data_IF_515872991529
#
_entry.id   IF_515872991529
#
_cell.length_a   1.000
_cell.length_b   1.000
_cell.length_c   1.000
_cell.angle_alpha   90.00
_cell.angle_beta   90.00
_cell.angle_gamma   90.00
#
_symmetry.space_group_name_H-M   'P 1'
#
loop_
_entity.id
_entity.type
_entity.pdbx_description
1 polymer ?
#
# COMPACT_ATOMS: atom_id res chain seq x y z
N UNK A 1 -40.36 -67.20 33.26
CA UNK A 1 -41.18 -65.88 32.40
C UNK A 1 -40.95 -64.78 33.82
N UNK A 2 -40.12 -63.85 33.09
CA UNK A 2 -39.98 -62.36 34.08
C UNK A 2 -38.51 -61.94 32.93
N UNK A 3 -38.96 -60.90 31.97
CA UNK A 3 -38.69 -59.38 31.84
C UNK A 3 -37.96 -58.71 32.00
N UNK A 4 -37.17 -58.33 30.85
CA UNK A 4 -36.37 -57.03 30.69
C UNK A 4 -35.83 -56.25 31.68
N UNK A 5 -34.31 -55.91 30.98
CA UNK A 5 -34.17 -54.34 31.04
C UNK A 5 -32.95 -54.62 30.12
N UNK A 6 -32.78 -53.80 29.16
CA UNK A 6 -32.02 -53.33 28.43
C UNK A 6 -31.44 -51.70 28.75
N UNK A 7 -30.35 -51.64 29.48
CA UNK A 7 -29.70 -50.39 29.74
C UNK A 7 -29.71 -49.15 28.68
N UNK A 8 -29.95 -48.09 28.63
CA UNK A 8 -30.14 -47.32 27.54
C UNK A 8 -28.70 -46.58 27.23
N UNK A 9 -27.67 -46.30 25.73
CA UNK A 9 -26.64 -45.88 25.53
C UNK A 9 -27.25 -44.10 25.65
N UNK A 10 -26.88 -43.02 26.96
CA UNK A 10 -27.25 -41.91 26.20
C UNK A 10 -25.75 -41.29 25.38
N UNK A 11 -26.12 -41.24 23.93
CA UNK A 11 -25.44 -40.33 23.26
C UNK A 11 -25.99 -38.78 23.82
N UNK A 12 -24.86 -37.96 23.90
CA UNK A 12 -25.09 -36.91 23.98
C UNK A 12 -24.68 -35.94 23.12
N UNK A 13 -25.14 -35.01 22.35
CA UNK A 13 -25.30 -34.56 20.87
C UNK A 13 -25.20 -33.03 21.25
N UNK A 14 -24.34 -32.46 22.38
CA UNK A 14 -24.16 -30.96 22.71
C UNK A 14 -22.41 -30.81 22.92
N UNK A 15 -21.25 -31.08 22.13
CA UNK A 15 -20.32 -30.75 21.53
C UNK A 15 -20.20 -29.97 20.19
N UNK A 16 -20.74 -30.49 19.21
CA UNK A 16 -20.95 -30.17 17.86
C UNK A 16 -21.44 -28.40 17.50
N UNK A 17 -22.11 -27.77 18.64
CA UNK A 17 -22.73 -26.80 18.39
C UNK A 17 -21.63 -25.32 18.63
N UNK A 18 -20.99 -25.70 19.44
CA UNK A 18 -19.25 -24.87 20.12
C UNK A 18 -18.43 -24.33 19.29
N UNK A 19 -18.48 -25.50 18.24
CA UNK A 19 -17.27 -24.96 17.30
C UNK A 19 -17.56 -23.89 15.93
N UNK A 20 -19.05 -24.17 15.70
CA UNK A 20 -19.13 -23.38 14.84
C UNK A 20 -19.60 -21.81 15.18
N UNK A 21 -19.89 -21.38 16.49
CA UNK A 21 -20.12 -20.10 16.51
C UNK A 21 -18.70 -19.25 16.99
N UNK A 22 -17.82 -20.42 17.04
CA UNK A 22 -16.13 -19.58 17.21
C UNK A 22 -15.73 -19.06 15.62
N UNK A 23 -16.03 -19.94 14.49
CA UNK A 23 -15.66 -19.80 13.22
C UNK A 23 -16.35 -18.13 13.07
N UNK A 24 -17.30 -17.97 13.52
CA UNK A 24 -18.14 -17.02 12.54
C UNK A 24 -17.80 -15.28 13.23
N UNK A 25 -16.87 -15.11 14.05
CA UNK A 25 -15.99 -14.00 13.96
C UNK A 25 -15.17 -13.98 12.98
N UNK A 26 -15.23 -14.54 11.52
CA UNK A 26 -14.72 -13.93 10.61
C UNK A 26 -14.87 -12.46 10.10
N UNK A 27 -13.80 -11.39 10.27
CA UNK A 27 -13.22 -10.36 10.28
C UNK A 27 -14.44 -9.58 9.64
N UNK A 28 -15.01 -8.85 10.92
CA UNK A 28 -15.75 -7.78 10.56
C UNK A 28 -14.55 -6.83 9.35
N UNK A 29 -14.60 -6.77 8.04
CA UNK A 29 -14.18 -5.80 7.23
C UNK A 29 -13.48 -4.76 7.43
N UNK A 30 -12.27 -3.78 7.98
CA UNK A 30 -11.82 -2.55 8.71
C UNK A 30 -12.48 -1.52 8.40
N UNK A 31 -13.89 -1.41 8.75
CA UNK A 31 -14.41 0.20 8.35
C UNK A 31 -13.37 1.41 7.98
N UNK A 32 -12.02 1.38 8.84
CA UNK A 32 -11.15 2.29 8.52
C UNK A 32 -10.59 2.61 7.26
N UNK A 33 -10.19 1.67 6.24
CA UNK A 33 -9.59 1.94 5.82
C UNK A 33 -9.95 1.11 4.24
N UNK A 34 -9.71 2.22 3.24
CA UNK A 34 -10.36 1.47 1.61
C UNK A 34 -9.04 1.41 0.70
N UNK A 35 -8.95 0.53 -0.04
CA UNK A 35 -7.91 0.46 -0.90
C UNK A 35 -8.36 0.63 -2.47
N UNK A 36 -7.65 2.21 -2.50
CA UNK A 36 -8.24 2.95 -3.98
C UNK A 36 -7.44 2.01 -5.19
N UNK A 37 -6.54 1.57 -5.37
CA UNK A 37 -5.82 0.60 -6.37
C UNK A 37 -5.99 -0.87 -6.28
N UNK A 38 -6.11 -1.90 -7.11
CA UNK A 38 -5.85 -3.01 -6.70
C UNK A 38 -4.01 -3.24 -7.19
N UNK A 39 -4.06 -4.27 -6.11
CA UNK A 39 -1.99 -4.78 -5.89
C UNK A 39 -1.61 -6.11 -6.25
N UNK A 40 -1.66 -6.41 -7.27
CA UNK A 40 -1.52 -7.91 -7.56
C UNK A 40 -0.54 -8.46 -6.18
N UNK A 41 0.92 -7.85 -6.16
CA UNK A 41 1.93 -7.99 -5.40
C UNK A 41 1.12 -8.25 -3.66
N UNK A 42 0.18 -7.58 -3.38
CA UNK A 42 -0.41 -7.63 -1.92
C UNK A 42 -1.06 -8.93 -1.92
N UNK A 43 -0.38 -9.97 -0.77
CA UNK A 43 -0.89 -11.54 -0.75
C UNK A 43 -2.85 -11.54 -0.40
N UNK A 44 -3.02 -12.33 -0.99
CA UNK A 44 -4.96 -12.15 -0.70
C UNK A 44 -4.87 -12.30 0.95
N UNK A 45 -4.35 -12.52 1.50
CA UNK A 45 -5.07 -12.08 3.00
C UNK A 45 -4.84 -10.64 3.49
N UNK A 46 -3.71 -10.02 2.95
CA UNK A 46 -3.33 -8.57 3.15
C UNK A 46 -4.26 -7.20 2.39
N UNK A 47 -4.83 -7.98 1.67
CA UNK A 47 -5.97 -6.98 0.51
C UNK A 47 -6.72 -6.19 1.48
N UNK A 48 -7.04 -6.62 2.57
CA UNK A 48 -7.96 -6.02 3.62
C UNK A 48 -7.49 -5.33 4.61
N UNK A 49 -7.07 -4.10 4.46
CA UNK A 49 -6.19 -3.32 5.78
C UNK A 49 -7.12 -3.32 7.11
N UNK A 50 -6.52 -3.63 7.77
CA UNK A 50 -6.83 -3.52 9.36
C UNK A 50 -6.28 -2.71 10.13
N UNK A 51 -6.74 -1.84 11.07
CA UNK A 51 -6.03 -1.18 11.94
C UNK A 51 -5.08 -1.44 13.08
N UNK A 52 -5.40 -2.62 13.48
CA UNK A 52 -4.32 -3.85 13.83
C UNK A 52 -2.98 -4.32 13.01
N UNK A 53 -2.93 -3.80 11.89
CA UNK A 53 -1.78 -4.21 11.36
C UNK A 53 -0.42 -3.16 11.63
N UNK A 54 -0.87 -2.21 12.04
CA UNK A 54 -0.81 -0.59 12.63
C UNK A 54 -0.19 -0.56 14.27
N UNK A 55 1.44 -0.55 14.33
CA UNK A 55 1.27 -0.32 16.02
C UNK A 55 2.34 0.77 16.12
N UNK A 56 3.02 0.38 17.22
CA UNK A 56 3.61 1.94 17.82
C UNK A 56 5.16 1.80 17.02
N UNK A 57 5.64 1.02 16.40
CA UNK A 57 7.37 0.77 15.91
C UNK A 57 6.78 0.79 14.34
N UNK A 58 6.24 1.62 13.86
CA UNK A 58 5.76 1.93 12.71
C UNK A 58 7.41 3.35 12.05
N UNK A 59 7.95 3.07 11.41
CA UNK A 59 8.84 3.87 10.16
C UNK A 59 8.24 4.95 9.60
N UNK A 60 8.28 5.87 9.84
CA UNK A 60 7.74 7.24 9.39
C UNK A 60 8.45 7.68 8.11
N UNK A 61 8.55 7.74 6.74
CA UNK A 61 9.06 8.47 5.74
C UNK A 61 8.79 9.46 5.25
N UNK A 62 9.44 10.25 4.58
CA UNK A 62 8.95 11.12 3.51
C UNK A 62 9.92 10.84 2.37
N UNK A 63 9.34 10.31 1.03
CA UNK A 63 9.67 10.35 -0.25
C UNK A 63 9.88 11.50 -1.42
N UNK A 64 11.00 12.43 -1.43
CA UNK A 64 11.10 13.65 -2.66
C UNK A 64 11.91 12.70 -3.91
N UNK A 65 12.14 13.73 -4.76
CA UNK A 65 12.80 13.88 -5.73
C UNK A 65 14.44 14.54 -5.89
N UNK A 66 15.39 14.08 -6.49
CA UNK A 66 16.76 14.66 -6.77
C UNK A 66 16.97 16.16 -5.72
N UNK A 67 17.52 16.02 -5.19
CA UNK A 67 17.63 17.42 -3.83
C UNK A 67 16.75 17.51 -2.83
N UNK A 68 15.91 16.70 -2.88
CA UNK A 68 15.18 16.93 -1.42
C UNK A 68 15.21 16.51 -0.19
N UNK A 69 17.09 15.61 -0.15
CA UNK A 69 17.18 15.05 0.71
C UNK A 69 17.86 16.77 1.70
N UNK A 70 18.23 17.10 1.04
CA UNK A 70 19.24 18.42 1.48
C UNK A 70 18.04 19.57 2.30
N UNK A 71 16.92 19.51 2.02
CA UNK A 71 15.66 20.38 2.50
C UNK A 71 15.11 19.07 3.64
N UNK A 72 15.29 17.89 3.91
CA UNK A 72 14.88 17.03 4.83
C UNK A 72 14.19 16.39 4.84
N UNK A 73 14.01 15.54 3.53
CA UNK A 73 13.17 14.74 3.10
C UNK A 73 14.28 13.49 3.44
N UNK A 74 12.93 12.30 4.17
CA UNK A 74 14.47 10.68 4.29
C UNK A 74 14.42 10.19 3.40
N UNK A 75 13.97 9.87 2.46
CA UNK A 75 14.30 9.49 1.20
C UNK A 75 13.96 10.09 -0.04
N UNK A 76 15.02 10.04 -0.95
CA UNK A 76 14.99 10.85 -2.27
C UNK A 76 15.16 9.62 -3.32
N UNK A 77 14.61 9.86 -4.09
CA UNK A 77 14.56 9.12 -5.69
C UNK A 77 15.30 9.63 -6.55
N UNK A 78 16.24 9.73 -7.21
CA UNK A 78 17.03 10.06 -8.50
C UNK A 78 16.31 9.96 -9.40
N UNK A 79 15.48 11.22 -9.69
CA UNK A 79 14.80 11.80 -10.73
C UNK A 79 14.01 13.45 -10.06
N UNK A 80 14.35 13.85 -11.28
CA UNK A 80 14.42 15.59 -10.87
C UNK A 80 13.27 15.45 -11.94
N UNK A 81 12.23 17.10 -11.32
CA UNK A 81 11.07 17.40 -11.91
C UNK A 81 10.66 16.88 -13.79
N UNK A 82 11.26 17.80 -14.44
CA UNK A 82 11.15 17.55 -15.53
C UNK A 82 11.20 16.58 -15.83
N UNK A 83 12.28 15.08 -15.53
CA UNK A 83 12.17 13.44 -15.92
C UNK A 83 10.84 13.07 -15.37
N UNK A 84 10.26 13.70 -14.40
CA UNK A 84 8.95 12.93 -13.75
C UNK A 84 7.68 13.56 -14.67
N UNK A 85 7.71 14.72 -14.65
CA UNK A 85 6.60 15.47 -16.29
C UNK A 85 6.96 14.69 -17.42
N UNK A 86 8.33 14.72 -17.71
CA UNK A 86 8.00 13.33 -19.44
C UNK A 86 7.72 12.14 -19.21
N UNK A 87 8.02 11.33 -18.26
CA UNK A 87 7.71 10.08 -18.22
C UNK A 87 6.02 10.27 -17.39
N UNK A 88 5.74 11.05 -16.70
CA UNK A 88 4.05 11.16 -16.83
C UNK A 88 3.73 11.31 -18.29
N UNK A 89 4.12 12.56 -19.29
CA UNK A 89 3.08 12.79 -20.39
C UNK A 89 3.80 11.38 -21.09
N UNK A 90 4.83 10.70 -21.47
CA UNK A 90 5.02 9.76 -22.15
C UNK A 90 4.26 8.33 -21.56
N UNK A 91 3.60 7.82 -20.74
CA UNK A 91 3.17 7.02 -20.15
C UNK A 91 1.71 7.05 -20.55
N UNK A 92 1.36 8.39 -20.62
CA UNK A 92 -0.53 8.80 -20.29
C UNK A 92 -0.77 8.83 -21.93
N UNK A 93 0.19 9.19 -22.87
CA UNK A 93 0.07 8.99 -24.15
C UNK A 93 -0.01 8.48 -25.38
N UNK A 94 0.62 7.16 -24.52
CA UNK A 94 0.82 5.64 -24.46
C UNK A 94 2.16 6.01 -25.96
N UNK A 95 2.96 7.01 -25.43
CA UNK A 95 3.53 7.48 -27.09
C UNK A 95 5.47 6.42 -27.25
N UNK A 96 5.08 5.06 -26.09
CA UNK A 96 6.17 4.00 -25.91
C UNK A 96 6.85 3.62 -27.39
N UNK A 97 5.72 3.52 -28.06
CA UNK A 97 5.60 2.32 -29.19
C UNK A 97 5.82 2.84 -30.63
N UNK A 98 6.33 4.58 -30.98
CA UNK A 98 6.03 4.89 -32.29
C UNK A 98 7.21 6.39 -32.56
N UNK A 99 8.23 6.07 -32.83
CA UNK A 99 9.10 6.92 -34.09
C UNK A 99 9.68 8.72 -34.21
N UNK A 100 8.84 9.05 -33.13
CA UNK A 100 8.56 10.78 -33.11
C UNK A 100 10.36 10.54 -32.64
N UNK A 101 10.82 11.35 -32.87
CA UNK A 101 12.26 11.77 -32.48
C UNK A 101 12.74 12.62 -31.92
N UNK A 102 11.80 12.13 -30.43
CA UNK A 102 12.33 13.27 -29.07
C UNK A 102 13.09 12.67 -28.80
N UNK A 103 14.37 13.13 -28.82
CA UNK A 103 15.29 12.98 -27.92
C UNK A 103 15.60 12.84 -26.36
N UNK A 104 14.37 13.07 -25.85
CA UNK A 104 13.97 13.13 -24.55
C UNK A 104 14.09 11.78 -24.04
N UNK A 105 13.42 10.90 -25.04
CA UNK A 105 12.96 9.56 -24.86
C UNK A 105 14.62 8.58 -25.34
N UNK A 106 15.58 9.35 -25.98
CA UNK A 106 16.26 8.60 -26.27
C UNK A 106 17.67 8.92 -24.90
N UNK A 107 17.48 8.91 -23.92
CA UNK A 107 18.25 8.40 -22.58
C UNK A 107 18.24 7.04 -21.97
N UNK A 108 18.96 6.06 -22.22
CA UNK A 108 18.97 4.92 -21.36
C UNK A 108 18.11 5.24 -19.91
N UNK A 109 18.14 6.40 -19.24
CA UNK A 109 17.44 6.57 -18.23
C UNK A 109 16.28 6.92 -18.00
N UNK A 110 15.65 7.69 -19.21
CA UNK A 110 14.11 7.56 -18.97
C UNK A 110 13.18 6.32 -19.95
N UNK A 111 14.22 5.58 -20.59
CA UNK A 111 13.43 4.53 -20.90
C UNK A 111 13.58 3.23 -19.39
N UNK A 112 14.50 3.42 -18.98
CA UNK A 112 14.65 2.88 -17.72
C UNK A 112 13.39 3.25 -16.79
N UNK A 113 12.98 4.50 -16.44
CA UNK A 113 12.41 5.32 -15.90
C UNK A 113 10.71 4.45 -16.02
N UNK A 114 10.36 4.63 -17.83
CA UNK A 114 9.61 4.23 -18.32
C UNK A 114 9.17 2.35 -17.97
N UNK A 115 10.26 2.03 -18.28
CA UNK A 115 10.16 0.36 -17.96
C UNK A 115 9.29 0.28 -16.72
N UNK A 116 10.16 0.75 -15.29
CA UNK A 116 9.72 0.77 -14.21
C UNK A 116 8.36 1.01 -14.16
N UNK A 117 7.79 2.11 -14.41
CA UNK A 117 6.32 2.33 -14.38
C UNK A 117 5.56 1.45 -14.98
N UNK A 118 5.50 0.81 -16.37
CA UNK A 118 5.04 0.11 -17.13
C UNK A 118 4.81 -1.42 -15.74
N UNK A 119 5.57 -1.18 -15.31
CA UNK A 119 5.87 -2.91 -13.96
C UNK A 119 4.91 -1.96 -12.63
N UNK A 120 4.74 -1.11 -12.67
CA UNK A 120 4.15 -0.45 -11.50
C UNK A 120 2.54 -0.15 -12.31
N UNK A 121 2.47 0.16 -13.33
CA UNK A 121 1.17 -0.03 -13.85
C UNK A 121 0.72 -1.58 -14.00
N UNK A 122 1.09 -2.47 -14.58
CA UNK A 122 0.63 -3.92 -14.78
C UNK A 122 0.57 -4.46 -13.27
N UNK A 123 1.52 -4.18 -12.26
CA UNK A 123 1.28 -4.93 -11.11
C UNK A 123 0.64 -4.42 -10.10
N UNK A 124 1.02 -3.09 -10.18
CA UNK A 124 0.50 -2.35 -8.78
C UNK A 124 -1.24 -1.21 -9.25
N UNK A 125 -1.48 -1.83 -10.65
CA UNK A 125 -2.66 -0.89 -10.82
C UNK A 125 -2.59 0.48 -11.04
N UNK A 126 -1.34 1.63 -11.43
CA UNK A 126 -1.21 2.48 -11.49
C UNK A 126 -1.69 2.90 -13.00
N UNK A 127 -2.58 4.21 -12.86
CA UNK A 127 -3.44 4.79 -13.88
C UNK A 127 -2.40 6.12 -14.48
N UNK A 128 -1.54 6.40 -13.68
CA UNK A 128 -0.73 7.70 -13.41
C UNK A 128 -1.81 8.81 -13.62
N UNK A 129 -2.54 8.93 -13.19
CA UNK A 129 -3.98 10.13 -13.36
C UNK A 129 -3.10 11.64 -12.92
N UNK A 130 -1.84 11.62 -12.00
CA UNK A 130 -1.21 12.91 -12.11
C UNK A 130 0.50 12.79 -12.00
N UNK A 131 1.30 13.51 -12.19
CA UNK A 131 2.56 13.54 -12.15
C UNK A 131 3.02 13.01 -10.72
N UNK A 132 2.43 13.25 -9.71
CA UNK A 132 2.27 12.91 -8.46
C UNK A 132 2.79 10.84 -8.03
N UNK A 133 1.88 10.45 -9.01
CA UNK A 133 1.59 8.97 -8.73
C UNK A 133 3.18 8.18 -9.84
N UNK A 134 4.03 9.00 -10.51
CA UNK A 134 5.09 8.75 -10.93
C UNK A 134 5.93 8.40 -9.91
N UNK A 135 5.99 9.44 -8.55
CA UNK A 135 7.04 9.47 -7.61
C UNK A 135 6.34 8.19 -6.57
N UNK A 136 5.33 8.47 -6.51
CA UNK A 136 4.96 6.96 -5.70
C UNK A 136 5.26 5.87 -5.94
N UNK A 137 4.94 5.17 -7.43
CA UNK A 137 5.28 4.26 -8.05
C UNK A 137 6.90 3.80 -7.90
N UNK A 138 7.72 5.01 -8.10
CA UNK A 138 8.84 4.36 -8.22
C UNK A 138 9.67 4.40 -6.82
N UNK A 139 9.33 5.47 -5.60
CA UNK A 139 9.28 5.57 -4.61
C UNK A 139 9.03 3.34 -3.85
N UNK A 140 7.80 2.98 -4.08
CA UNK A 140 7.90 1.60 -3.94
C UNK A 140 8.53 0.79 -4.74
N UNK A 141 8.74 0.87 -5.76
CA UNK A 141 9.93 -0.11 -6.24
C UNK A 141 11.30 0.02 -5.64
N UNK A 142 11.58 1.82 -5.58
CA UNK A 142 12.73 1.71 -4.76
C UNK A 142 13.04 1.21 -3.31
N UNK A 143 11.87 0.98 -2.78
CA UNK A 143 11.76 0.45 -1.10
C UNK A 143 12.16 -1.13 -1.07
N UNK A 144 12.24 -1.50 -2.37
CA UNK A 144 12.80 -3.08 -2.93
C UNK A 144 14.24 -3.06 -2.60
N UNK A 145 15.07 -2.06 -2.88
CA UNK A 145 16.41 -2.26 -2.34
C UNK A 145 16.66 -2.12 -1.05
N UNK A 146 15.97 -1.91 0.01
CA UNK A 146 15.70 -2.23 1.31
C UNK A 146 15.32 -3.12 1.61
N UNK A 147 13.92 -3.44 1.57
CA UNK A 147 13.22 -4.59 1.69
C UNK A 147 13.03 -5.56 0.62
N UNK A 148 12.81 -6.98 1.55
CA UNK A 148 12.75 -7.89 0.78
C UNK A 148 11.70 -8.34 0.15
N UNK A 149 11.19 -8.25 -1.80
CA UNK A 149 10.03 -8.87 -1.52
C UNK A 149 9.76 -10.16 -1.46
N UNK A 150 10.48 -11.02 -0.65
CA UNK A 150 9.79 -12.19 -0.43
C UNK A 150 9.22 -12.30 1.30
N UNK A 151 9.64 -11.36 1.97
CA UNK A 151 9.38 -11.11 2.97
C UNK A 151 8.61 -9.84 3.53
N UNK A 152 8.37 -9.12 2.20
CA UNK A 152 7.62 -7.95 2.79
C UNK A 152 6.68 -7.42 1.16
N UNK A 153 5.63 -6.99 1.45
CA UNK A 153 4.94 -6.29 0.20
C UNK A 153 4.90 -4.90 0.22
N UNK A 154 4.56 -4.07 -0.79
CA UNK A 154 4.83 -2.75 -1.32
C UNK A 154 3.26 -2.11 -1.45
N UNK A 155 2.61 -1.16 -1.39
CA UNK A 155 1.22 -0.71 -1.71
C UNK A 155 1.44 0.50 -1.46
N UNK A 156 0.71 1.58 -2.11
CA UNK A 156 0.08 2.96 -2.10
C UNK A 156 -1.77 2.84 -1.88
N UNK A 157 -2.32 4.04 -2.16
CA UNK A 157 -3.36 5.00 -2.25
C UNK A 157 -4.18 4.11 -1.29
N UNK A 158 -4.31 3.56 -0.08
CA UNK A 158 -4.79 3.46 1.14
C UNK A 158 -5.34 4.43 1.90
N UNK A 159 -6.77 4.73 1.51
CA UNK A 159 -7.55 5.93 1.89
C UNK A 159 -8.03 5.47 3.63
N UNK A 160 -8.17 6.43 4.43
CA UNK A 160 -8.72 6.04 5.66
C UNK A 160 -9.56 7.25 6.26
N UNK A 161 -10.27 6.50 6.92
CA UNK A 161 -11.93 7.52 7.70
C UNK A 161 -12.25 7.34 9.30
N UNK A 162 -13.48 7.92 10.00
CA UNK A 162 -13.32 7.66 11.14
C UNK A 162 -14.74 6.76 11.07
N UNK A 163 -14.20 5.37 10.59
CA UNK A 163 -15.55 4.20 10.03
C UNK A 163 -16.69 4.61 8.71
N UNK A 164 -17.83 4.81 9.11
CA UNK A 164 -18.60 5.36 8.02
C UNK A 164 -18.18 6.46 8.15
N UNK A 165 -17.77 7.30 8.05
CA UNK A 165 -17.43 8.55 8.02
C UNK A 165 -16.62 9.29 6.74
N UNK A 166 -17.07 10.57 6.64
CA UNK A 166 -16.08 10.74 5.31
C UNK A 166 -14.34 10.37 5.57
N UNK A 167 -13.62 10.12 4.22
CA UNK A 167 -12.32 9.98 4.15
C UNK A 167 -11.42 11.32 5.06
N UNK A 168 -10.57 11.24 5.92
CA UNK A 168 -9.74 11.99 6.48
C UNK A 168 -8.34 12.17 5.80
N UNK A 169 -7.82 10.97 4.66
CA UNK A 169 -6.95 11.02 4.18
C UNK A 169 -6.35 9.52 3.16
N UNK A 170 -5.14 10.36 3.07
CA UNK A 170 -4.50 8.65 2.33
C UNK A 170 -3.45 8.67 2.61
N UNK A 171 -2.50 7.65 2.00
CA UNK A 171 -1.03 6.79 2.37
C UNK A 171 -0.87 6.16 0.83
N UNK A 172 0.44 7.36 0.40
CA UNK A 172 0.93 7.00 -0.60
C UNK A 172 2.00 5.30 -0.51
N UNK A 173 2.63 5.13 0.66
CA UNK A 173 3.65 4.49 0.50
C UNK A 173 3.35 3.69 1.65
N UNK A 174 3.59 2.22 1.90
CA UNK A 174 3.31 1.26 2.96
C UNK A 174 3.76 0.27 2.28
N UNK A 175 4.72 -0.19 3.31
CA UNK A 175 5.46 -1.41 3.31
C UNK A 175 5.08 -2.55 5.07
N UNK A 176 4.57 -3.52 4.20
CA UNK A 176 4.05 -4.66 5.49
C UNK A 176 4.79 -5.95 4.60
N UNK A 177 4.42 -6.43 6.31
CA UNK A 177 5.08 -8.14 6.08
C UNK A 177 3.71 -9.14 5.55
N UNK A 178 4.67 -9.63 4.62
CA UNK A 178 3.52 -10.68 3.83
C UNK A 178 3.17 -11.94 4.55
N UNK A 179 3.46 -12.16 5.87
CA UNK A 179 3.24 -13.25 6.43
C UNK A 179 1.54 -13.20 7.20
N UNK A 180 2.02 -12.07 8.12
CA UNK A 180 1.15 -11.27 8.75
C UNK A 180 0.37 -9.73 8.36
N UNK A 181 0.64 -9.31 7.78
CA UNK A 181 0.21 -8.04 7.16
C UNK A 181 0.39 -6.42 7.58
N UNK A 182 1.92 -6.98 8.80
CA UNK A 182 2.23 -6.12 9.76
C UNK A 182 3.23 -5.05 9.14
N UNK A 183 2.48 -3.97 9.16
CA UNK A 183 2.67 -2.68 8.92
C UNK A 183 4.18 -2.00 9.59
N UNK A 184 5.30 -2.14 8.91
CA UNK A 184 6.75 -1.28 8.92
C UNK A 184 7.00 -0.03 8.54
N UNK A 185 6.39 0.31 7.40
CA UNK A 185 6.76 1.29 7.32
C UNK A 185 5.41 1.83 7.03
N UNK A 186 5.25 3.43 6.54
CA UNK A 186 4.21 4.51 6.53
C UNK A 186 5.11 5.69 5.45
N UNK A 187 4.43 5.82 4.58
CA UNK A 187 5.46 7.47 4.15
C UNK A 187 4.71 8.15 3.09
N UNK A 188 4.69 9.61 2.73
CA UNK A 188 4.08 10.28 2.43
C UNK A 188 4.94 10.87 0.50
N UNK A 189 4.82 10.54 -0.31
CA UNK A 189 5.53 11.44 -1.52
C UNK A 189 5.46 12.92 -2.00
N UNK A 190 6.46 13.56 -2.44
CA UNK A 190 6.17 14.94 -2.81
C UNK A 190 7.31 15.12 -4.21
N UNK A 191 6.70 15.55 -5.11
CA UNK A 191 7.74 16.37 -6.34
C UNK A 191 8.13 17.43 -5.92
N UNK A 192 7.96 17.93 -4.98
CA UNK A 192 8.23 19.46 -4.66
C UNK A 192 9.29 19.66 -3.25
N UNK A 193 10.21 20.22 -3.41
CA UNK A 193 10.72 19.88 -2.39
C UNK A 193 10.01 20.64 -0.80
N UNK A 194 9.62 21.83 -1.73
CA UNK A 194 8.83 23.28 -0.57
C UNK A 194 7.47 22.11 -0.28
N UNK A 195 6.92 21.20 -0.63
CA UNK A 195 5.92 20.19 -0.03
C UNK A 195 5.94 19.71 1.12
N UNK A 196 7.43 19.68 1.80
CA UNK A 196 8.15 19.12 3.15
C UNK A 196 7.05 18.56 4.07
N UNK A 197 6.57 20.17 4.14
CA UNK A 197 5.72 20.89 5.53
C UNK A 197 4.22 20.10 5.37
N UNK A 198 3.87 19.93 3.82
CA UNK A 198 2.42 19.12 3.58
C UNK A 198 2.50 17.68 4.11
N UNK A 199 3.64 16.74 3.58
CA UNK A 199 3.84 15.60 3.91
C UNK A 199 4.04 15.29 4.74
N UNK A 200 4.98 15.76 5.92
CA UNK A 200 4.61 16.17 7.28
C UNK A 200 3.22 16.21 7.91
N UNK A 201 2.75 17.41 7.33
CA UNK A 201 1.03 17.35 7.74
C UNK A 201 0.36 16.25 7.94
N UNK A 202 0.54 15.47 6.53
CA UNK A 202 -0.46 14.36 6.34
C UNK A 202 -0.05 13.14 6.99
N UNK A 203 1.36 12.95 7.05
CA UNK A 203 1.78 11.74 8.10
C UNK A 203 1.44 11.77 9.57
N UNK A 204 1.46 13.29 9.91
CA UNK A 204 1.19 13.46 11.55
C UNK A 204 -0.41 13.81 11.72
N UNK A 205 -0.92 14.07 10.79
CA UNK A 205 -2.62 13.81 10.41
C UNK A 205 -3.25 12.16 10.39
N UNK A 206 -2.13 11.08 9.78
CA UNK A 206 -2.28 9.55 10.06
C UNK A 206 -2.07 8.78 11.54
N UNK A 207 -0.71 9.63 11.96
CA UNK A 207 -0.46 9.35 13.31
C UNK A 207 -1.63 9.74 14.37
N UNK A 208 -2.02 11.00 14.28
CA UNK A 208 -3.45 11.08 15.26
C UNK A 208 -4.88 10.09 15.19
N UNK A 209 -4.84 9.62 13.72
CA UNK A 209 -6.12 8.90 13.28
C UNK A 209 -5.65 6.98 14.11
N UNK A 210 -4.36 6.75 13.95
CA UNK A 210 -4.21 5.99 14.74
C UNK A 210 -4.31 6.01 16.28
N UNK A 211 -3.73 7.10 16.84
CA UNK A 211 -3.95 7.27 18.38
C UNK A 211 -5.73 7.66 18.79
N UNK A 212 -6.66 7.33 17.73
CA UNK A 212 -7.56 7.61 18.48
C UNK A 212 -8.73 6.24 18.37
N UNK A 213 -7.99 5.03 17.73
CA UNK A 213 -8.72 4.00 17.74
C UNK A 213 -7.58 3.06 18.04
#
# INVERSE_FOLDING_TARGET
>A
MRSLSMGALVRAPFLSFLFAVLLAQSALADKYFETLRYNSLTPKHCQEFNINFFDQNITWVTYGIKGSKEVGFTHEYPINREEARLAWYFIRENVFTGKTGNKALDTKRMQYFLTLLEQARHYMGYEYRSEGEILEALALIDLTNYYSPKEYFFTGSISYSRGHGPVVGELDIIVARRDNCHVVLIGESKLGSHRLSKAREQLQRFHRFLQQH
#
